data_IF_977690636196
#
_entry.id   IF_977690636196
#
_cell.length_a   1.000
_cell.length_b   1.000
_cell.length_c   1.000
_cell.angle_alpha   90.00
_cell.angle_beta   90.00
_cell.angle_gamma   90.00
#
_symmetry.space_group_name_H-M   'P 1'
#
loop_
_entity.id
_entity.type
_entity.pdbx_description
1 polymer ?
#
# COMPACT_ATOMS: atom_id res chain seq x y z
N UNK A 1 21.31 -20.27 -13.70
CA UNK A 1 21.79 -18.93 -13.11
C UNK A 1 22.57 -18.95 -12.25
N UNK A 2 23.62 -19.03 -11.53
CA UNK A 2 23.93 -19.00 -10.17
C UNK A 2 24.09 -17.31 -9.38
N UNK A 3 22.82 -17.62 -8.31
CA UNK A 3 22.91 -17.07 -7.74
C UNK A 3 23.89 -16.43 -6.42
N UNK A 4 24.83 -15.60 -6.69
CA UNK A 4 25.73 -14.89 -6.16
C UNK A 4 25.10 -14.35 -4.71
N UNK A 5 25.02 -15.02 -3.85
CA UNK A 5 24.33 -14.80 -2.33
C UNK A 5 25.02 -13.47 -1.66
N UNK A 6 26.19 -13.14 -2.28
CA UNK A 6 27.03 -12.22 -1.04
C UNK A 6 26.34 -10.90 -1.59
N UNK A 7 25.68 -10.40 -2.28
CA UNK A 7 24.94 -9.14 -2.40
C UNK A 7 23.92 -8.75 -0.95
N UNK A 8 24.20 -7.80 -0.41
CA UNK A 8 23.02 -7.59 0.41
C UNK A 8 21.89 -6.82 0.20
N UNK A 9 21.16 -6.97 0.46
CA UNK A 9 19.33 -6.70 0.25
C UNK A 9 18.55 -5.54 0.57
N UNK A 10 18.09 -4.85 -0.66
CA UNK A 10 17.09 -3.45 0.19
C UNK A 10 16.00 -4.23 -0.41
N UNK A 11 15.26 -4.15 0.96
CA UNK A 11 13.45 -4.50 0.65
C UNK A 11 12.75 -2.90 0.63
N UNK A 12 12.54 -1.99 -0.29
CA UNK A 12 11.66 -0.99 0.05
C UNK A 12 9.99 -1.30 -0.66
N UNK A 13 9.28 -0.98 0.81
CA UNK A 13 7.82 -0.63 0.72
C UNK A 13 7.63 1.01 0.34
N UNK A 14 6.79 0.93 -0.69
CA UNK A 14 6.33 2.27 -1.03
C UNK A 14 4.68 2.58 -0.44
N UNK A 15 5.15 2.45 0.88
CA UNK A 15 3.36 3.01 1.47
C UNK A 15 3.19 4.39 1.22
N UNK A 16 3.07 5.04 0.26
CA UNK A 16 2.29 6.70 0.02
C UNK A 16 0.82 6.81 1.11
N UNK A 17 0.34 5.96 1.70
CA UNK A 17 -0.76 6.13 2.34
C UNK A 17 -0.73 6.82 3.45
N UNK A 18 0.44 6.32 4.30
CA UNK A 18 0.86 6.29 5.66
C UNK A 18 2.32 7.52 5.65
N UNK A 19 2.20 8.12 6.87
CA UNK A 19 3.17 9.25 6.98
C UNK A 19 4.86 8.48 6.81
N UNK A 20 5.39 8.16 5.76
CA UNK A 20 6.16 7.42 5.63
C UNK A 20 7.66 8.40 5.01
N UNK A 21 8.10 8.70 5.97
CA UNK A 21 9.01 10.03 5.63
C UNK A 21 10.29 9.76 4.35
N UNK A 22 10.74 7.92 4.16
CA UNK A 22 11.93 7.88 3.39
C UNK A 22 12.21 7.17 2.11
N UNK A 23 11.15 6.94 1.20
CA UNK A 23 11.44 6.56 0.06
C UNK A 23 11.27 7.42 -0.97
N UNK A 24 12.25 8.18 -1.21
CA UNK A 24 12.32 8.68 -2.48
C UNK A 24 12.28 10.53 -2.95
N UNK A 25 13.44 10.84 -2.46
CA UNK A 25 13.94 12.80 -3.54
C UNK A 25 14.14 12.16 -4.67
N UNK A 26 13.67 13.41 -5.31
CA UNK A 26 13.83 13.28 -6.61
C UNK A 26 15.52 14.00 -7.39
N UNK A 27 16.11 14.17 -5.99
CA UNK A 27 17.41 15.19 -6.60
C UNK A 27 18.74 13.90 -5.91
N UNK A 28 19.23 13.28 -6.92
CA UNK A 28 20.70 12.46 -6.67
C UNK A 28 20.55 11.17 -5.63
N UNK A 29 19.05 10.85 -5.17
CA UNK A 29 19.11 9.54 -4.01
C UNK A 29 17.94 8.79 -4.19
N UNK A 30 17.66 8.18 -5.30
CA UNK A 30 16.53 7.52 -5.36
C UNK A 30 17.13 5.83 -5.45
N UNK A 31 16.77 4.89 -4.83
CA UNK A 31 16.72 3.84 -4.09
C UNK A 31 17.59 2.57 -4.96
N UNK A 32 17.24 3.12 -6.40
CA UNK A 32 17.88 1.77 -7.41
C UNK A 32 19.38 2.45 -7.72
N UNK A 33 19.11 4.08 -8.21
CA UNK A 33 20.87 4.52 -8.04
C UNK A 33 21.61 4.25 -6.38
N UNK A 34 21.25 4.07 -5.68
CA UNK A 34 21.94 3.65 -4.57
C UNK A 34 22.47 2.25 -4.46
N UNK A 35 21.56 1.26 -4.62
CA UNK A 35 21.77 0.24 -4.87
C UNK A 35 22.43 -0.01 -5.90
N UNK A 36 22.87 0.15 -7.22
CA UNK A 36 23.87 0.40 -8.09
C UNK A 36 25.39 0.91 -7.80
N UNK A 37 25.09 1.77 -7.31
CA UNK A 37 26.15 2.17 -6.48
C UNK A 37 26.88 1.61 -5.93
N UNK A 38 26.42 0.79 -5.17
CA UNK A 38 26.79 -0.17 -3.90
C UNK A 38 26.96 -1.68 -4.20
N UNK A 39 26.31 -1.88 -5.53
CA UNK A 39 26.23 -3.45 -6.47
C UNK A 39 24.99 -4.15 -4.87
N UNK A 40 23.85 -4.18 -4.76
CA UNK A 40 23.29 -4.05 -3.96
C UNK A 40 22.20 -4.73 -5.04
N UNK A 41 21.24 -5.67 -4.05
CA UNK A 41 19.95 -5.88 -5.23
C UNK A 41 18.77 -4.75 -4.44
N UNK A 42 17.90 -4.78 -5.29
CA UNK A 42 16.80 -3.39 -4.95
C UNK A 42 15.38 -4.77 -5.12
N UNK A 43 14.73 -5.09 -3.97
CA UNK A 43 13.59 -5.57 -4.08
C UNK A 43 12.22 -4.47 -3.75
N UNK A 44 11.51 -4.26 -4.49
CA UNK A 44 10.30 -3.78 -3.97
C UNK A 44 8.62 -4.37 -3.87
N UNK A 45 8.21 -4.41 -2.90
CA UNK A 45 6.77 -4.28 -2.63
C UNK A 45 5.93 -3.26 -3.25
N UNK A 46 5.72 -4.11 -4.16
CA UNK A 46 4.43 -3.04 -5.11
C UNK A 46 2.93 -3.88 -5.08
N UNK A 47 2.55 -3.84 -4.07
CA UNK A 47 0.87 -4.61 -3.44
C UNK A 47 0.23 -3.31 -3.78
N UNK A 48 0.02 -1.98 -3.36
CA UNK A 48 -1.08 -1.26 -3.41
C UNK A 48 -1.06 -0.70 -4.27
N UNK A 49 -0.03 -0.32 -5.42
CA UNK A 49 -0.19 0.21 -6.91
C UNK A 49 -0.17 -0.84 -7.79
N UNK A 50 0.05 -2.28 -7.86
CA UNK A 50 0.17 -3.31 -8.34
C UNK A 50 1.06 -2.61 -9.84
N UNK A 51 1.09 -3.86 -10.66
CA UNK A 51 1.44 -3.15 -11.86
C UNK A 51 0.71 -2.56 -13.21
N UNK A 52 -0.98 -2.27 -12.48
CA UNK A 52 -1.67 -1.36 -13.28
C UNK A 52 -0.98 0.16 -13.21
N UNK A 53 -0.54 0.47 -12.14
CA UNK A 53 -0.36 1.89 -11.41
C UNK A 53 0.93 2.04 -11.58
N UNK A 54 2.01 0.96 -11.24
CA UNK A 54 3.59 1.31 -11.34
C UNK A 54 3.94 0.18 -12.19
N UNK A 55 5.14 0.35 -12.75
CA UNK A 55 5.67 -0.78 -13.12
C UNK A 55 6.73 -0.16 -12.82
N UNK A 56 7.54 -1.11 -11.38
CA UNK A 56 8.80 -0.77 -10.54
C UNK A 56 9.83 -1.20 -11.41
N UNK A 57 10.06 -2.20 -12.06
CA UNK A 57 11.10 -2.87 -12.94
C UNK A 57 11.73 -1.44 -14.22
N UNK A 58 10.75 -1.14 -14.52
CA UNK A 58 11.14 0.09 -15.52
C UNK A 58 11.98 1.48 -14.61
N UNK A 59 11.83 1.45 -13.32
CA UNK A 59 12.53 2.15 -12.70
C UNK A 59 13.62 1.61 -12.18
N UNK A 60 14.15 0.59 -12.23
CA UNK A 60 15.41 0.51 -11.75
C UNK A 60 15.47 -0.34 -10.27
N UNK A 61 14.14 -1.46 -10.36
CA UNK A 61 14.14 -2.61 -9.50
C UNK A 61 14.43 -3.82 -10.01
N UNK A 62 15.30 -4.79 -9.29
CA UNK A 62 16.05 -5.61 -9.88
C UNK A 62 14.65 -7.07 -9.44
N UNK A 63 13.90 -6.73 -8.56
CA UNK A 63 13.12 -7.65 -8.30
C UNK A 63 11.75 -7.06 -7.64
N UNK A 64 10.69 -7.46 -8.39
CA UNK A 64 9.27 -6.88 -7.96
C UNK A 64 8.65 -8.27 -6.77
N UNK A 65 7.73 -7.69 -5.70
CA UNK A 65 7.48 -8.29 -4.93
C UNK A 65 5.41 -8.03 -5.15
N UNK A 66 4.43 -9.23 -4.60
CA UNK A 66 2.93 -8.83 -4.73
C UNK A 66 2.72 -9.84 -3.79
N UNK A 67 2.17 -9.24 -3.15
CA UNK A 67 0.97 -9.62 -2.46
C UNK A 67 -0.63 -9.61 -3.21
N UNK A 68 -0.86 -10.75 -4.12
CA UNK A 68 -2.07 -11.18 -4.94
C UNK A 68 -3.11 -11.21 -4.22
N UNK A 69 -3.13 -11.40 -2.70
CA UNK A 69 -4.29 -11.55 -1.65
C UNK A 69 -5.19 -10.22 -2.02
N UNK A 70 -4.28 -9.37 -1.94
CA UNK A 70 -5.01 -8.01 -2.05
C UNK A 70 -5.51 -7.43 -3.92
N UNK A 71 -5.14 -6.06 -4.15
CA UNK A 71 -5.71 -5.76 -5.29
C UNK A 71 -5.79 -6.32 -6.50
N UNK A 72 -4.81 -7.49 -6.74
CA UNK A 72 -4.21 -8.45 -7.99
C UNK A 72 -5.69 -9.67 -7.58
N UNK A 73 -5.49 -10.38 -6.82
CA UNK A 73 -6.78 -10.92 -6.37
C UNK A 73 -8.14 -10.24 -6.56
N UNK A 74 -8.58 -9.47 -5.67
CA UNK A 74 -9.34 -8.23 -5.46
C UNK A 74 -10.64 -8.90 -5.39
N UNK A 75 -10.60 -10.16 -4.81
CA UNK A 75 -12.15 -10.83 -4.17
C UNK A 75 -11.81 -11.01 -2.77
N UNK A 76 -11.05 -10.58 -1.99
CA UNK A 76 -10.89 -11.43 -0.93
C UNK A 76 -11.08 -13.24 -0.34
N UNK A 77 -10.96 -13.77 -1.47
CA UNK A 77 -10.76 -15.51 -1.35
C UNK A 77 -9.45 -16.20 -1.13
N UNK A 78 -8.52 -15.10 -1.57
CA UNK A 78 -7.03 -16.19 -2.07
C UNK A 78 -6.14 -15.08 -1.08
N UNK A 79 -5.11 -16.30 -0.64
CA UNK A 79 -3.63 -15.68 -0.18
C UNK A 79 -2.38 -16.18 -1.23
N UNK A 80 -2.05 -15.44 -1.64
CA UNK A 80 -1.02 -15.60 -2.54
C UNK A 80 -0.18 -14.35 -2.57
N UNK A 81 1.05 -15.40 -2.49
CA UNK A 81 2.21 -14.46 -3.31
C UNK A 81 2.78 -14.66 -4.46
N UNK A 82 3.37 -13.11 -5.16
CA UNK A 82 4.34 -13.06 -6.70
C UNK A 82 5.34 -12.75 -6.02
N UNK A 83 6.56 -13.20 -6.53
CA UNK A 83 7.78 -13.00 -6.98
C UNK A 83 8.54 -13.65 -7.88
N UNK A 84 9.17 -13.04 -8.91
CA UNK A 84 9.74 -13.14 -9.79
C UNK A 84 10.76 -14.46 -10.01
N UNK A 85 11.26 -14.92 -8.73
CA UNK A 85 12.20 -16.05 -8.67
C UNK A 85 10.99 -17.40 -8.18
N UNK A 86 11.10 -18.18 -8.52
CA UNK A 86 11.15 -19.86 -8.07
C UNK A 86 11.83 -19.87 -6.71
N UNK A 87 10.94 -20.15 -5.56
CA UNK A 87 11.29 -20.37 -4.25
C UNK A 87 11.92 -21.44 -3.98
N UNK A 88 13.27 -21.97 -4.50
CA UNK A 88 13.49 -23.41 -3.27
C UNK A 88 12.93 -24.15 -2.84
N UNK A 89 11.83 -22.98 -1.40
CA UNK A 89 11.69 -23.75 -0.64
C UNK A 89 10.41 -24.64 -0.70
N UNK A 90 9.95 -25.12 -1.98
CA UNK A 90 8.50 -25.50 -2.08
C UNK A 90 7.28 -24.78 -1.45
N UNK A 91 7.70 -23.52 -1.34
CA UNK A 91 6.31 -22.09 -0.96
C UNK A 91 5.49 -22.14 -2.58
N UNK A 92 4.91 -22.91 -3.12
CA UNK A 92 4.28 -22.97 -4.09
C UNK A 92 2.91 -22.82 -3.56
N UNK A 93 1.76 -22.10 -4.74
CA UNK A 93 0.35 -22.08 -4.34
C UNK A 93 -0.24 -22.97 -4.88
N UNK A 94 -1.56 -23.49 -4.40
CA UNK A 94 -2.83 -24.48 -5.15
C UNK A 94 -2.74 -23.90 -6.57
N UNK A 95 -3.13 -24.88 -7.61
CA UNK A 95 -3.56 -24.25 -8.88
C UNK A 95 -4.64 -24.05 -8.69
N UNK A 96 -5.83 -24.28 -7.64
CA UNK A 96 -6.81 -23.59 -7.80
C UNK A 96 -7.02 -22.20 -7.25
N UNK A 97 -5.92 -21.91 -6.29
CA UNK A 97 -5.49 -20.21 -6.07
C UNK A 97 -5.40 -19.76 -6.98
N UNK A 98 -4.30 -20.06 -7.83
CA UNK A 98 -3.41 -19.94 -8.99
C UNK A 98 -4.60 -19.60 -10.70
N UNK A 99 -5.57 -19.94 -10.61
CA UNK A 99 -6.67 -20.08 -11.14
C UNK A 99 -7.83 -18.68 -10.23
N UNK A 100 -7.97 -18.73 -9.74
CA UNK A 100 -8.86 -17.75 -8.71
C UNK A 100 -8.09 -16.47 -8.72
N UNK A 101 -6.92 -16.42 -8.69
CA UNK A 101 -6.42 -14.99 -9.05
C UNK A 101 -5.99 -14.88 -10.60
N UNK A 102 -5.96 -15.53 -11.14
CA UNK A 102 -5.89 -15.40 -12.90
C UNK A 102 -7.14 -14.97 -13.43
N UNK A 103 -8.14 -15.77 -12.41
CA UNK A 103 -9.88 -15.03 -13.01
C UNK A 103 -9.71 -13.63 -12.79
N UNK A 104 -9.49 -13.28 -11.23
CA UNK A 104 -9.76 -12.06 -10.73
C UNK A 104 -8.56 -10.58 -11.47
N UNK A 105 -7.67 -11.24 -11.80
CA UNK A 105 -6.76 -10.99 -12.99
C UNK A 105 -7.35 -10.28 -14.10
N UNK A 106 -8.16 -10.88 -14.82
CA UNK A 106 -9.54 -9.99 -15.97
C UNK A 106 -10.18 -8.93 -16.20
N UNK A 107 -10.62 -8.76 -14.57
CA UNK A 107 -11.47 -7.29 -14.36
C UNK A 107 -10.67 -6.02 -13.54
N UNK A 108 -9.02 -6.25 -13.10
CA UNK A 108 -8.38 -5.95 -12.25
C UNK A 108 -8.65 -4.19 -13.04
N UNK A 109 -8.12 -3.67 -14.14
CA UNK A 109 -8.11 -2.79 -14.83
C UNK A 109 -9.42 -2.22 -14.12
N UNK A 110 -10.40 -2.46 -14.52
CA UNK A 110 -12.24 -1.81 -14.12
C UNK A 110 -11.93 -1.66 -12.76
N UNK A 111 -11.61 -2.62 -11.92
CA UNK A 111 -11.72 -2.78 -10.07
C UNK A 111 -10.69 -1.55 -9.64
N UNK A 112 -9.41 -1.17 -10.56
CA UNK A 112 -8.42 -0.15 -9.85
C UNK A 112 -8.89 1.23 -10.37
N UNK A 113 -9.47 1.34 -11.82
CA UNK A 113 -10.29 2.39 -12.32
C UNK A 113 -11.41 2.88 -10.78
N UNK A 114 -11.80 2.03 -10.57
CA UNK A 114 -13.31 2.05 -10.03
C UNK A 114 -12.95 2.65 -8.22
N UNK A 115 -11.40 1.80 -7.93
CA UNK A 115 -11.24 2.57 -6.68
C UNK A 115 -10.60 3.84 -6.58
N UNK A 116 -9.72 4.24 -7.26
CA UNK A 116 -9.47 5.18 -8.31
C UNK A 116 -10.25 6.54 -7.68
N UNK A 117 -11.37 6.03 -8.51
CA UNK A 117 -12.66 6.99 -8.69
C UNK A 117 -13.03 7.48 -7.07
N UNK A 118 -13.46 5.97 -6.40
CA UNK A 118 -14.38 6.06 -4.85
C UNK A 118 -13.62 6.37 -3.83
N UNK A 119 -11.56 6.53 -3.81
CA UNK A 119 -11.09 6.88 -3.24
C UNK A 119 -10.92 8.68 -3.24
N UNK A 120 -10.64 8.90 -4.72
CA UNK A 120 -10.45 10.52 -4.60
C UNK A 120 -11.81 10.91 -4.34
N UNK A 121 -12.70 10.75 -4.66
CA UNK A 121 -14.20 11.53 -4.02
C UNK A 121 -14.75 11.14 -2.81
N UNK A 122 -14.06 10.50 -2.22
CA UNK A 122 -13.99 10.35 -0.42
C UNK A 122 -12.80 10.98 -0.11
N UNK A 123 -11.78 10.99 -0.39
CA UNK A 123 -10.72 11.80 0.15
C UNK A 123 -10.82 13.13 0.04
N UNK A 124 -11.52 13.91 -1.31
CA UNK A 124 -11.76 15.34 -1.05
C UNK A 124 -13.22 15.60 -0.06
N UNK A 125 -13.93 14.28 -0.37
CA UNK A 125 -15.33 15.07 0.90
C UNK A 125 -14.43 15.01 2.90
N UNK A 126 -13.55 14.13 2.85
CA UNK A 126 -13.05 14.12 4.01
C UNK A 126 -11.85 15.49 4.16
N UNK A 127 -11.61 15.76 3.46
CA UNK A 127 -10.52 16.85 2.98
C UNK A 127 -10.98 18.14 3.90
N UNK A 128 -12.18 18.05 3.16
CA UNK A 128 -12.92 19.39 3.61
C UNK A 128 -14.19 19.09 5.06
N UNK A 129 -13.79 18.19 5.55
CA UNK A 129 -15.06 17.91 6.76
C UNK A 129 -14.29 18.43 8.17
N UNK A 130 -15.34 19.18 8.87
CA UNK A 130 -14.81 20.32 10.26
C UNK A 130 -14.00 18.62 11.30
N UNK A 131 -14.59 17.84 11.17
CA UNK A 131 -14.01 16.54 12.49
C UNK A 131 -12.61 15.81 11.83
N UNK A 132 -12.55 16.10 10.44
CA UNK A 132 -11.44 15.37 10.30
C UNK A 132 -9.98 16.22 10.09
N UNK A 133 -9.02 16.02 10.65
CA UNK A 133 -7.30 16.93 10.79
C UNK A 133 -6.82 16.84 9.73
N UNK A 134 -6.52 15.99 8.79
CA UNK A 134 -5.90 15.93 7.54
C UNK A 134 -6.11 14.59 6.87
N UNK A 135 -5.99 14.61 5.37
CA UNK A 135 -6.11 13.63 4.62
C UNK A 135 -4.58 13.03 3.70
N UNK A 136 -4.43 11.86 4.16
CA UNK A 136 -3.04 11.52 3.22
C UNK A 136 -3.59 10.63 2.26
N UNK A 137 -4.28 11.40 0.90
CA UNK A 137 -3.98 10.92 -0.11
C UNK A 137 -3.13 11.07 -1.18
N UNK A 138 -2.39 10.33 -2.19
CA UNK A 138 -0.96 10.47 -2.69
C UNK A 138 -1.39 11.59 -3.82
N UNK A 139 -2.97 11.37 -4.44
CA UNK A 139 -3.08 12.42 -5.53
C UNK A 139 -3.60 14.21 -5.01
N UNK A 140 -4.05 14.29 -3.53
CA UNK A 140 -4.35 15.45 -3.26
C UNK A 140 -3.05 16.42 -3.06
N UNK A 141 -3.12 17.74 -3.57
CA UNK A 141 -2.29 18.74 -3.68
C UNK A 141 -1.64 19.04 -2.02
N UNK A 142 -2.38 18.76 -0.90
CA UNK A 142 -1.59 18.38 0.30
C UNK A 142 -1.08 17.40 1.07
N UNK A 143 -0.88 16.44 0.24
CA UNK A 143 0.01 15.73 0.30
C UNK A 143 1.64 15.47 -0.03
N UNK A 144 2.64 15.80 1.14
CA UNK A 144 4.00 15.93 0.94
C UNK A 144 4.70 15.52 -0.06
N UNK A 145 4.44 14.34 -1.20
CA UNK A 145 5.22 13.96 -2.12
C UNK A 145 3.89 13.88 -3.23
N UNK A 146 3.58 14.52 -3.38
CA UNK A 146 2.07 14.88 -4.72
C UNK A 146 2.98 14.34 -5.72
N UNK A 147 3.42 15.87 -6.12
CA UNK A 147 4.15 15.61 -7.34
C UNK A 147 5.50 15.11 -7.45
N UNK A 148 5.68 14.27 -6.57
CA UNK A 148 6.88 12.89 -7.27
C UNK A 148 5.96 11.56 -7.01
N UNK A 149 4.83 11.37 -6.92
CA UNK A 149 3.43 10.55 -6.54
C UNK A 149 3.12 10.39 -8.35
N UNK A 150 2.72 11.85 -8.73
CA UNK A 150 2.16 12.11 -10.31
C UNK A 150 3.25 12.05 -11.27
N UNK A 151 4.73 11.83 -10.98
CA UNK A 151 5.63 11.48 -11.94
C UNK A 151 6.22 10.14 -11.80
N UNK A 152 5.92 9.59 -11.06
CA UNK A 152 6.24 8.04 -11.20
C UNK A 152 5.16 7.04 -11.53
N UNK A 153 3.83 7.73 -10.91
CA UNK A 153 2.58 6.39 -10.88
C UNK A 153 1.66 6.64 -12.43
N UNK A 154 0.78 5.80 -12.51
CA UNK A 154 -0.27 6.08 -13.81
C UNK A 154 -1.88 6.74 -13.07
N UNK A 155 -1.39 6.62 -11.55
CA UNK A 155 -2.29 6.39 -10.87
C UNK A 155 -2.54 6.39 -9.05
N UNK A 156 -3.62 5.80 -8.46
CA UNK A 156 -3.74 5.38 -7.21
C UNK A 156 -4.42 4.37 -6.89
N UNK A 157 -4.38 3.97 -5.95
CA UNK A 157 -4.99 3.03 -5.41
C UNK A 157 -6.46 3.15 -4.65
N UNK A 158 -7.26 2.72 -4.06
CA UNK A 158 -8.41 2.97 -3.73
C UNK A 158 -8.11 2.77 -1.77
N UNK A 159 -6.65 2.99 -1.66
CA UNK A 159 -6.31 2.98 -0.28
C UNK A 159 -5.96 4.25 0.51
N UNK A 160 -6.19 4.79 1.02
CA UNK A 160 -5.70 6.35 1.64
C UNK A 160 -6.06 6.11 3.24
N UNK A 161 -5.19 7.22 3.79
CA UNK A 161 -5.51 7.91 5.23
C UNK A 161 -6.09 8.59 5.83
N UNK A 162 -6.43 8.95 7.42
CA UNK A 162 -6.78 10.34 7.36
C UNK A 162 -6.80 10.14 9.06
N UNK A 163 -6.53 11.54 9.77
CA UNK A 163 -6.42 11.29 11.11
C UNK A 163 -8.08 12.13 11.41
N UNK A 164 -8.32 11.66 12.16
CA UNK A 164 -9.82 12.47 13.02
C UNK A 164 -9.63 13.31 14.13
N UNK A 165 -10.38 14.15 14.30
CA UNK A 165 -10.10 14.54 15.52
C UNK A 165 -11.02 14.53 16.52
N UNK A 166 -10.40 14.22 17.78
CA UNK A 166 -11.29 14.03 19.45
C UNK A 166 -10.70 12.30 19.85
N UNK A 167 -9.60 12.00 19.36
CA UNK A 167 -8.03 11.29 20.33
C UNK A 167 -8.77 9.83 19.06
N UNK A 168 -8.51 8.54 20.51
CA UNK A 168 -8.83 7.24 20.20
C UNK A 168 -10.64 7.23 20.63
N UNK A 169 -10.90 7.77 21.43
CA UNK A 169 -12.46 8.18 21.79
C UNK A 169 -13.36 8.23 20.19
N UNK A 170 -13.09 9.41 19.82
CA UNK A 170 -13.55 9.64 18.20
C UNK A 170 -13.70 8.81 17.57
N UNK A 171 -12.45 8.01 17.09
CA UNK A 171 -12.13 7.01 16.39
C UNK A 171 -12.43 6.15 16.28
N UNK A 172 -13.23 5.48 17.78
CA UNK A 172 -13.82 4.39 17.77
C UNK A 172 -15.21 4.59 17.59
N UNK A 173 -15.77 5.70 17.95
CA UNK A 173 -17.38 6.39 17.65
C UNK A 173 -17.24 6.37 16.30
N UNK A 174 -16.69 6.70 15.65
CA UNK A 174 -16.87 6.54 14.06
C UNK A 174 -17.01 5.66 13.32
N UNK A 175 -16.03 4.71 13.65
CA UNK A 175 -15.58 3.34 13.65
C UNK A 175 -17.14 2.69 13.86
N UNK A 176 -18.00 2.83 14.97
CA UNK A 176 -18.77 2.34 15.56
C UNK A 176 -19.83 2.26 14.09
N UNK A 177 -19.91 3.75 14.20
CA UNK A 177 -21.31 4.36 13.43
C UNK A 177 -21.36 4.24 12.28
N UNK A 178 -20.14 3.68 10.99
CA UNK A 178 -20.36 3.12 9.73
C UNK A 178 -20.86 2.12 9.47
N UNK A 179 -21.53 1.94 8.86
CA UNK A 179 -22.92 0.92 8.52
C UNK A 179 -22.37 0.03 7.20
N UNK A 180 -21.11 0.69 5.96
CA UNK A 180 -20.99 0.09 5.04
C UNK A 180 -19.42 -0.25 4.99
N UNK A 181 -18.64 0.21 5.55
CA UNK A 181 -17.58 -0.01 5.82
C UNK A 181 -17.48 -1.26 6.90
N UNK A 182 -16.52 -2.59 6.50
CA UNK A 182 -16.51 -3.80 7.46
C UNK A 182 -15.11 -3.29 8.22
N UNK A 183 -15.61 -3.52 9.44
CA UNK A 183 -14.14 -3.25 10.39
C UNK A 183 -13.33 -4.83 10.04
N UNK A 184 -11.76 -4.05 8.99
CA UNK A 184 -10.97 -5.43 8.90
C UNK A 184 -9.32 -4.91 8.50
N UNK A 185 -8.70 -6.02 9.06
CA UNK A 185 -7.49 -5.94 8.77
C UNK A 185 -7.02 -6.31 7.34
N UNK A 186 -7.56 -6.02 6.06
CA UNK A 186 -6.67 -6.24 4.78
C UNK A 186 -7.18 -5.18 4.08
N UNK A 187 -7.22 -5.35 2.45
CA UNK A 187 -7.40 -4.22 1.78
C UNK A 187 -7.38 -4.90 0.12
N UNK A 188 -8.10 -3.38 -0.71
CA UNK A 188 -7.70 -3.91 -2.36
C UNK A 188 -9.10 -5.04 -2.79
N UNK A 189 -9.97 -5.72 -1.80
CA UNK A 189 -10.83 -6.44 -2.64
C UNK A 189 -11.74 -5.69 -3.12
N UNK A 190 -13.06 -5.79 -3.70
CA UNK A 190 -14.04 -5.21 -3.69
C UNK A 190 -15.02 -4.44 -2.60
N UNK A 191 -14.94 -4.81 -1.48
CA UNK A 191 -15.73 -4.20 -0.20
C UNK A 191 -14.73 -2.94 0.05
N UNK A 192 -15.85 -2.46 0.81
CA UNK A 192 -14.83 -1.27 1.46
C UNK A 192 -14.62 -1.63 2.98
N UNK A 193 -13.07 -1.71 3.24
CA UNK A 193 -12.93 -1.85 4.39
C UNK A 193 -12.25 -0.94 5.21
N UNK A 194 -12.29 -0.95 6.74
CA UNK A 194 -11.82 0.44 7.16
C UNK A 194 -10.81 -0.25 8.53
N UNK A 195 -9.94 -0.02 8.94
CA UNK A 195 -9.43 -0.03 10.57
C UNK A 195 -8.91 1.14 11.24
N UNK A 196 -8.23 0.92 12.24
CA UNK A 196 -8.01 1.38 13.51
C UNK A 196 -6.80 1.18 13.88
N UNK A 197 -5.40 1.64 13.05
CA UNK A 197 -3.62 1.13 13.10
C UNK A 197 -3.09 0.55 14.37
N UNK A 198 -3.95 1.71 15.25
CA UNK A 198 -3.47 1.91 16.54
C UNK A 198 -3.50 0.74 17.68
N UNK A 199 -4.89 0.24 16.86
CA UNK A 199 -5.42 -0.81 18.10
C UNK A 199 -5.85 -1.99 17.36
N UNK A 200 -5.49 -2.31 16.36
CA UNK A 200 -5.91 -3.41 15.35
C UNK A 200 -4.36 -4.15 14.93
N UNK A 201 -3.91 -3.70 14.07
CA UNK A 201 -2.84 -3.89 12.73
C UNK A 201 -1.47 -3.58 13.98
N UNK A 202 -1.00 -2.86 14.10
CA UNK A 202 -0.02 -2.14 15.02
C UNK A 202 0.12 -2.47 17.10
N UNK A 203 -1.19 -2.83 16.90
CA UNK A 203 -1.38 -3.00 18.83
C UNK A 203 -0.13 -3.43 19.50
N UNK A 204 0.49 -4.58 18.32
CA UNK A 204 2.13 -4.93 18.97
C UNK A 204 2.91 -3.98 19.17
N UNK A 205 2.82 -3.02 18.11
CA UNK A 205 4.10 -1.74 18.31
C UNK A 205 4.07 -1.25 19.23
N UNK A 206 5.02 -0.82 20.35
CA UNK A 206 5.31 0.23 21.34
C UNK A 206 4.81 1.76 20.68
N UNK A 207 4.40 2.27 21.48
CA UNK A 207 3.49 3.56 21.18
C UNK A 207 4.49 4.97 20.58
N UNK A 208 5.49 4.88 21.36
CA UNK A 208 6.47 5.59 21.13
C UNK A 208 6.68 4.93 19.88
N UNK A 209 6.75 4.39 19.61
CA UNK A 209 7.19 3.66 17.98
C UNK A 209 6.05 4.09 16.73
N UNK A 210 5.08 3.87 17.38
CA UNK A 210 3.65 4.20 16.25
C UNK A 210 3.93 5.76 16.12
N UNK A 211 3.91 6.48 17.17
CA UNK A 211 4.01 7.88 17.26
C UNK A 211 5.58 8.67 16.62
N UNK A 212 6.51 7.58 16.28
CA UNK A 212 7.58 8.36 15.47
C UNK A 212 6.97 8.22 13.42
N UNK A 213 6.57 6.84 13.77
CA UNK A 213 5.75 6.37 12.46
C UNK A 213 4.13 7.08 12.06
N UNK A 214 4.08 8.13 12.97
CA UNK A 214 2.32 9.05 12.69
C UNK A 214 1.76 7.78 12.98
N UNK A 215 1.55 7.04 13.46
CA UNK A 215 0.73 6.04 13.54
C UNK A 215 -0.13 6.63 15.22
N UNK A 216 -0.91 7.29 15.13
CA UNK A 216 -1.74 8.13 16.18
C UNK A 216 -3.14 7.20 16.37
N UNK A 217 -3.67 7.19 17.60
CA UNK A 217 -4.77 6.90 18.02
C UNK A 217 -6.12 7.48 17.21
N UNK A 218 -5.94 8.52 16.26
CA UNK A 218 -6.44 9.01 15.08
C UNK A 218 -6.46 8.69 14.08
N UNK A 219 -5.45 7.73 13.58
CA UNK A 219 -5.18 7.77 12.40
C UNK A 219 -6.54 6.43 11.83
N UNK A 220 -7.14 6.71 10.47
CA UNK A 220 -7.61 5.69 10.35
C UNK A 220 -7.16 5.60 8.84
#
# INVERSE_FOLDING_TARGET
MSCDFRKTLVICRTNLDRNTHKSDHASGGSASCIAKKHNLILIVDNTFLTSYLFRRLSFGADIVTYSLTKCMSGHSDVVMGALELLPAMGIVPSPFDCYQVNRGLKTLALRMEQHKNNALVIAKYLEIHPKVEKVLHPVLPSHPKHDLFKRQTSGHSGTFSFYLKGGLSGAKNFLNAVKLFTLAKSLGGYDSLIELPSVMTHASVPSEQRAVLGITDSLV
#
